data_IF_693286286944
#
_entry.id   IF_693286286944
#
_cell.length_a   1.000
_cell.length_b   1.000
_cell.length_c   1.000
_cell.angle_alpha   90.00
_cell.angle_beta   90.00
_cell.angle_gamma   90.00
#
_symmetry.space_group_name_H-M   'P 1'
#
loop_
_entity.id
_entity.type
_entity.pdbx_description
1 polymer ?
#
# COMPACT_ATOMS: atom_id res chain seq x y z
N UNK A 1 -0.81 6.45 -18.13
CA UNK A 1 0.47 4.98 -18.16
C UNK A 1 -0.37 4.09 -18.07
N UNK A 2 0.25 2.82 -19.36
CA UNK A 2 -0.86 1.85 -19.93
C UNK A 2 -1.52 0.63 -18.82
N UNK A 3 -2.29 0.20 -18.37
CA UNK A 3 -2.76 -0.77 -17.13
C UNK A 3 -1.68 -1.94 -17.28
N UNK A 4 -1.10 -2.57 -18.44
CA UNK A 4 -0.02 -3.88 -18.04
C UNK A 4 1.24 -2.86 -17.61
N UNK A 5 1.49 -1.66 -17.92
CA UNK A 5 3.38 -1.15 -17.10
C UNK A 5 2.46 -0.68 -15.51
N UNK A 6 1.51 -0.29 -15.62
CA UNK A 6 1.53 0.01 -13.86
C UNK A 6 1.22 -1.17 -13.35
N UNK A 7 0.71 -2.40 -13.82
CA UNK A 7 0.98 -3.53 -12.85
C UNK A 7 1.83 -4.41 -12.75
N UNK A 8 2.78 -3.77 -13.62
CA UNK A 8 4.09 -4.78 -13.76
C UNK A 8 4.75 -4.01 -12.59
N UNK A 9 5.16 -2.65 -12.67
CA UNK A 9 5.70 -1.37 -11.44
C UNK A 9 5.47 -2.15 -9.83
N UNK A 10 3.63 -2.24 -10.13
CA UNK A 10 3.18 -2.51 -8.50
C UNK A 10 3.57 -3.57 -8.57
N UNK A 11 4.20 -4.74 -8.74
CA UNK A 11 4.84 -6.06 -8.79
C UNK A 11 5.67 -6.35 -8.43
N UNK A 12 6.84 -4.70 -8.79
CA UNK A 12 8.24 -4.76 -8.27
C UNK A 12 8.36 -4.11 -7.12
N UNK A 13 6.77 -3.71 -6.19
CA UNK A 13 7.03 -3.15 -5.13
C UNK A 13 7.22 -3.93 -3.85
N UNK A 14 8.10 -3.75 -3.05
CA UNK A 14 7.89 -4.99 -1.90
C UNK A 14 7.80 -4.28 -0.74
N UNK A 15 7.44 -3.41 -0.76
CA UNK A 15 6.74 -2.48 0.55
C UNK A 15 6.12 -0.93 -0.19
N UNK A 16 4.65 -0.76 0.51
CA UNK A 16 3.90 -0.14 0.19
C UNK A 16 3.53 0.27 1.74
N UNK A 17 4.01 1.74 2.03
CA UNK A 17 4.00 2.81 2.66
C UNK A 17 2.75 3.28 3.01
N UNK A 18 1.57 2.76 4.48
CA UNK A 18 0.53 3.56 4.43
C UNK A 18 0.39 4.68 5.27
N UNK A 19 0.22 6.07 4.84
CA UNK A 19 0.34 6.90 5.70
C UNK A 19 -0.74 7.20 6.15
N UNK A 20 -1.28 7.39 7.50
CA UNK A 20 -2.37 7.63 8.07
C UNK A 20 -2.01 8.81 8.84
N UNK A 21 -2.61 9.72 9.13
CA UNK A 21 -1.32 11.07 10.34
C UNK A 21 -2.15 12.11 10.59
N UNK A 22 -2.03 12.46 11.46
CA UNK A 22 -3.10 13.51 12.17
C UNK A 22 -3.22 14.92 11.38
N UNK A 23 -2.27 15.33 10.64
CA UNK A 23 -2.62 16.43 10.13
C UNK A 23 -1.86 16.38 8.26
N UNK A 24 -2.39 17.38 7.20
CA UNK A 24 -1.99 17.14 6.24
C UNK A 24 -0.32 18.01 6.23
N UNK A 25 0.38 18.47 7.01
CA UNK A 25 1.56 18.86 7.67
C UNK A 25 2.45 17.93 7.50
N UNK A 26 1.92 17.19 8.26
CA UNK A 26 2.90 15.95 8.80
C UNK A 26 2.91 15.02 7.75
N UNK A 27 2.07 14.66 7.01
CA UNK A 27 1.72 13.71 5.83
C UNK A 27 2.77 14.17 4.73
N UNK A 28 2.88 15.35 4.46
CA UNK A 28 4.11 16.18 3.91
C UNK A 28 5.14 15.96 4.09
N UNK A 29 5.57 16.27 5.14
CA UNK A 29 6.78 15.90 5.96
C UNK A 29 7.00 14.22 5.52
N UNK A 30 6.41 13.33 6.50
CA UNK A 30 6.85 11.96 5.89
C UNK A 30 6.99 11.54 4.73
N UNK A 31 5.69 12.24 3.28
CA UNK A 31 5.94 11.37 2.17
C UNK A 31 7.56 12.29 1.80
N UNK A 32 8.12 13.90 2.35
CA UNK A 32 9.31 13.78 1.65
C UNK A 32 10.42 12.65 2.50
N UNK A 33 10.02 12.50 3.75
CA UNK A 33 11.51 11.63 4.03
C UNK A 33 11.55 10.23 3.12
N UNK A 34 10.13 9.68 2.95
CA UNK A 34 10.47 8.25 1.93
C UNK A 34 10.45 8.74 0.49
N UNK A 35 10.21 9.88 -0.24
CA UNK A 35 10.81 10.39 -1.35
C UNK A 35 12.67 10.39 -0.99
N UNK A 36 12.97 10.73 0.22
CA UNK A 36 14.74 10.71 0.37
C UNK A 36 15.17 9.52 0.71
N UNK A 37 14.47 8.54 1.04
CA UNK A 37 14.36 7.28 1.87
C UNK A 37 14.27 5.82 0.45
N UNK A 38 14.53 6.97 -0.82
CA UNK A 38 13.88 5.76 -1.57
C UNK A 38 13.01 5.17 -2.20
N UNK A 39 11.76 5.43 -1.53
CA UNK A 39 10.91 4.20 -1.55
C UNK A 39 9.83 5.32 -3.29
N UNK A 40 9.46 4.52 -4.07
CA UNK A 40 8.94 4.73 -5.21
C UNK A 40 7.41 4.71 -5.66
N UNK A 41 6.88 4.16 -4.21
CA UNK A 41 5.18 4.62 -4.07
C UNK A 41 4.84 4.99 -2.62
N UNK A 42 3.54 6.15 -2.08
CA UNK A 42 2.99 5.54 -1.26
C UNK A 42 1.03 5.61 -1.44
N UNK A 43 0.89 4.93 -0.06
CA UNK A 43 -0.42 5.17 0.13
C UNK A 43 -1.01 6.19 1.05
N UNK A 44 -1.90 6.96 0.41
CA UNK A 44 -2.72 8.22 1.27
C UNK A 44 -3.40 7.38 1.65
N UNK A 45 -4.02 7.51 2.67
CA UNK A 45 -5.48 7.28 3.45
C UNK A 45 -6.26 8.26 3.57
N UNK A 46 -7.40 7.99 3.51
CA UNK A 46 -8.38 9.05 2.70
C UNK A 46 -8.17 9.54 5.00
N UNK A 47 -8.61 8.59 5.51
CA UNK A 47 -8.61 9.20 6.95
C UNK A 47 -7.52 10.30 7.17
N UNK A 48 -6.63 10.89 6.95
CA UNK A 48 -5.71 11.74 6.59
C UNK A 48 -6.15 13.19 6.42
N UNK A 49 -6.34 14.20 7.05
CA UNK A 49 -7.01 15.29 6.51
C UNK A 49 -6.54 15.63 5.13
N UNK A 50 -7.70 16.25 4.02
CA UNK A 50 -7.15 16.76 3.07
C UNK A 50 -6.16 15.56 2.00
N UNK A 51 -6.89 14.69 2.19
CA UNK A 51 -6.02 12.99 1.45
C UNK A 51 -5.90 13.35 0.18
N UNK A 52 -7.26 13.46 -0.67
CA UNK A 52 -7.71 14.00 -1.72
C UNK A 52 -6.72 15.07 -2.55
N UNK A 53 -6.36 15.91 -2.16
CA UNK A 53 -6.37 17.14 -2.65
C UNK A 53 -4.56 17.15 -2.36
N UNK A 54 -3.89 16.38 -1.39
CA UNK A 54 -2.57 15.85 -1.08
C UNK A 54 -2.37 15.16 -2.14
N UNK A 55 -2.85 14.12 -2.41
CA UNK A 55 -2.69 12.85 -3.88
C UNK A 55 -2.12 13.98 -4.92
N UNK A 56 -3.42 14.77 -5.56
CA UNK A 56 -3.45 15.51 -6.38
C UNK A 56 -1.97 16.20 -6.55
N UNK A 57 -1.43 17.04 -5.23
CA UNK A 57 -0.12 18.03 -5.38
C UNK A 57 0.70 17.16 -5.00
N UNK A 58 0.88 15.59 -4.70
CA UNK A 58 1.88 14.83 -4.85
C UNK A 58 2.18 14.35 -6.01
N UNK A 59 0.97 14.29 -7.02
CA UNK A 59 1.16 13.38 -7.94
C UNK A 59 1.23 14.28 -9.24
N UNK A 60 1.24 15.85 -8.78
CA UNK A 60 1.81 16.97 -10.05
C UNK A 60 3.45 16.78 -9.78
N UNK A 61 3.91 16.91 -8.04
CA UNK A 61 5.18 17.38 -7.54
C UNK A 61 6.00 16.00 -8.30
N UNK A 62 5.60 14.65 -8.25
CA UNK A 62 6.53 13.25 -8.47
C UNK A 62 6.34 12.39 -9.82
N UNK A 63 5.69 13.37 -10.96
CA UNK A 63 5.64 12.62 -12.07
C UNK A 63 5.76 11.31 -12.29
N UNK A 64 5.64 10.28 -13.40
CA UNK A 64 5.16 9.26 -13.66
C UNK A 64 5.55 7.87 -12.86
N UNK A 65 6.89 8.99 -12.53
CA UNK A 65 8.06 7.69 -11.87
C UNK A 65 7.73 7.45 -10.25
N UNK A 66 7.00 7.92 -9.75
CA UNK A 66 6.38 7.42 -8.41
C UNK A 66 4.61 7.27 -8.29
N UNK A 67 4.73 6.26 -7.66
CA UNK A 67 3.41 5.93 -7.67
C UNK A 67 2.47 6.05 -6.50
N UNK A 68 1.30 6.77 -6.66
CA UNK A 68 0.15 7.62 -5.37
C UNK A 68 -0.57 6.50 -5.47
N UNK A 69 -1.21 5.97 -4.35
CA UNK A 69 -2.00 5.16 -4.08
C UNK A 69 -3.11 6.21 -3.07
N UNK A 70 -4.53 6.01 -3.24
CA UNK A 70 -5.52 5.96 -2.75
C UNK A 70 -5.81 5.02 -1.49
N UNK A 71 -5.65 5.11 -0.11
CA UNK A 71 -6.06 4.26 0.95
C UNK A 71 -7.40 4.40 1.47
N UNK A 72 -7.99 3.60 2.15
CA UNK A 72 -9.29 3.61 3.03
C UNK A 72 -10.38 4.05 2.27
N UNK A 73 -10.52 3.47 0.56
CA UNK A 73 -11.51 3.95 -0.28
C UNK A 73 -13.39 2.91 -0.24
N UNK A 74 -13.95 3.46 0.53
CA UNK A 74 -15.34 2.53 0.83
C UNK A 74 -16.31 2.73 -0.14
N UNK A 75 -16.77 3.33 -1.10
CA UNK A 75 -17.27 3.49 -2.02
C UNK A 75 -17.15 3.82 -3.51
N UNK A 76 -17.84 4.03 -4.61
CA UNK A 76 -17.26 4.36 -5.94
C UNK A 76 -17.26 5.81 -6.11
N UNK A 77 -17.94 6.47 -5.51
CA UNK A 77 -17.89 8.08 -5.68
C UNK A 77 -16.65 8.39 -5.07
N UNK A 78 -16.06 7.97 -4.08
CA UNK A 78 -14.87 8.41 -3.48
C UNK A 78 -13.94 7.30 -4.48
N UNK A 79 -14.14 6.52 -4.84
CA UNK A 79 -12.49 6.06 -5.23
C UNK A 79 -12.85 6.68 -6.70
N UNK A 80 -14.13 7.56 -7.79
CA UNK A 80 -13.76 8.20 -8.75
C UNK A 80 -13.20 9.44 -8.28
N UNK A 81 -13.62 10.02 -7.38
CA UNK A 81 -12.69 11.42 -6.75
C UNK A 81 -11.05 11.07 -6.77
N UNK A 82 -10.57 9.73 -6.36
CA UNK A 82 -9.27 9.83 -6.12
C UNK A 82 -8.71 9.62 -7.40
N UNK A 83 -9.72 8.83 -8.52
CA UNK A 83 -8.72 8.88 -10.04
C UNK A 83 -9.40 10.04 -10.89
N UNK A 84 -9.75 10.78 -10.23
CA UNK A 84 -9.77 12.19 -11.24
C UNK A 84 -8.54 13.01 -10.00
N UNK A 85 -8.18 12.67 -8.80
CA UNK A 85 -6.98 13.53 -8.26
C UNK A 85 -5.66 12.99 -9.15
N UNK A 86 -5.70 11.87 -9.27
CA UNK A 86 -4.73 10.94 -10.25
C UNK A 86 -3.98 10.24 -9.34
N UNK A 87 -5.03 9.08 -8.74
CA UNK A 87 -4.43 7.93 -8.02
C UNK A 87 -4.17 7.19 -9.52
N UNK A 88 -2.55 5.93 -8.95
CA UNK A 88 -2.16 5.24 -9.71
C UNK A 88 -3.20 4.05 -9.37
N UNK A 89 -3.17 3.70 -7.72
CA UNK A 89 -4.15 2.62 -7.56
C UNK A 89 -4.76 3.07 -6.61
N UNK A 90 -5.90 2.05 -5.93
CA UNK A 90 -7.10 2.67 -5.20
C UNK A 90 -6.69 1.58 -4.33
N UNK A 91 -6.58 1.32 -3.05
CA UNK A 91 -6.92 0.18 -1.89
C UNK A 91 -7.98 0.43 -1.35
N UNK A 92 -8.73 -0.42 -0.55
CA UNK A 92 -9.85 -0.74 -0.07
C UNK A 92 -9.11 -1.79 1.29
N UNK A 93 -10.16 -1.52 2.63
CA UNK A 93 -9.76 -2.30 3.89
C UNK A 93 -10.70 -3.49 3.69
N UNK A 94 -11.67 -3.84 2.49
CA UNK A 94 -12.72 -5.12 2.59
C UNK A 94 -12.60 -4.73 1.04
N UNK A 95 -14.00 -5.47 0.19
CA UNK A 95 -14.29 -6.14 -0.76
C UNK A 95 -15.49 -4.76 -0.94
N UNK A 96 -15.05 -4.08 -2.21
CA UNK A 96 -15.70 -2.52 -2.93
C UNK A 96 -16.45 -3.21 -4.02
N UNK A 97 -17.50 -3.81 -4.23
CA UNK A 97 -18.13 -3.68 -5.36
C UNK A 97 -17.93 -2.97 -6.48
N UNK A 98 -17.52 -3.13 -8.07
CA UNK A 98 -17.37 -2.61 -8.62
C UNK A 98 -15.88 -1.37 -8.82
N UNK A 99 -14.91 -1.33 -7.63
CA UNK A 99 -13.83 -0.81 -7.15
C UNK A 99 -13.44 -1.45 -8.33
N UNK A 100 -12.78 -2.56 -8.89
CA UNK A 100 -12.06 -2.93 -9.58
C UNK A 100 -11.84 -2.54 -10.76
N UNK A 101 -13.58 -2.56 -11.79
CA UNK A 101 -13.60 -2.51 -13.02
C UNK A 101 -13.41 -1.00 -12.74
N UNK A 102 -13.53 -0.25 -12.60
CA UNK A 102 -13.94 1.41 -11.92
C UNK A 102 -11.76 1.69 -12.00
N UNK A 103 -11.25 1.18 -11.15
CA UNK A 103 -9.69 1.36 -11.66
C UNK A 103 -9.56 1.12 -12.80
N UNK A 104 -9.75 -0.57 -13.74
CA UNK A 104 -9.17 -0.95 -14.68
C UNK A 104 -9.85 0.26 -15.66
N UNK A 105 -11.04 0.65 -15.85
CA UNK A 105 -11.75 1.53 -16.96
C UNK A 105 -10.45 3.02 -16.70
N UNK A 106 -9.90 3.42 -15.73
CA UNK A 106 -9.25 4.51 -16.27
C UNK A 106 -8.10 3.60 -16.49
N UNK A 107 -7.54 2.62 -16.68
CA UNK A 107 -6.11 2.45 -16.69
C UNK A 107 -5.27 2.55 -15.40
N UNK A 108 -6.08 1.93 -14.19
CA UNK A 108 -5.15 2.30 -12.61
C UNK A 108 -5.70 0.71 -12.23
N UNK A 109 -4.53 0.61 -11.04
CA UNK A 109 -4.94 -0.89 -10.43
C UNK A 109 -5.92 -0.67 -9.12
N UNK A 110 -6.21 -1.71 -8.68
CA UNK A 110 -7.20 -1.88 -7.44
C UNK A 110 -5.90 -3.15 -6.75
N UNK A 111 -5.88 -2.45 -5.37
CA UNK A 111 -5.72 -3.60 -3.86
C UNK A 111 -7.12 -3.71 -3.19
N UNK A 112 -8.01 -4.72 -3.43
CA UNK A 112 -9.14 -4.99 -3.12
C UNK A 112 -8.94 -6.15 -1.48
N UNK A 113 -9.34 -5.60 -0.26
CA UNK A 113 -8.88 -5.70 1.03
C UNK A 113 -10.19 -7.35 1.04
N UNK A 114 -9.60 -8.56 1.72
CA UNK A 114 -10.08 -8.97 2.74
C UNK A 114 -9.48 -10.00 3.24
N UNK A 115 -9.95 -10.83 4.29
CA UNK A 115 -9.24 -11.70 5.63
C UNK A 115 -9.32 -13.22 5.48
N UNK A 116 -10.40 -13.70 5.21
CA UNK A 116 -10.56 -15.06 5.40
C UNK A 116 -10.41 -15.54 3.73
N UNK A 117 -10.14 -16.91 3.87
CA UNK A 117 -10.36 -17.64 2.15
C UNK A 117 -11.09 -17.00 1.16
N UNK A 118 -12.50 -17.25 1.92
CA UNK A 118 -13.63 -16.41 0.99
C UNK A 118 -13.65 -15.42 0.64
N UNK A 119 -12.98 -13.69 1.34
CA UNK A 119 -12.85 -12.92 1.01
C UNK A 119 -11.53 -12.73 0.10
N UNK A 120 -10.66 -12.91 0.40
CA UNK A 120 -9.49 -12.92 -0.48
C UNK A 120 -10.14 -14.00 -2.14
N UNK A 121 -10.65 -14.50 -2.21
CA UNK A 121 -11.24 -15.57 -2.91
C UNK A 121 -11.99 -14.62 -3.96
N UNK A 122 -13.07 -13.21 -3.35
CA UNK A 122 -13.99 -12.72 -4.08
C UNK A 122 -13.35 -11.82 -3.82
N UNK A 123 -12.49 -11.02 -3.05
CA UNK A 123 -11.76 -9.47 -3.97
C UNK A 123 -10.76 -10.21 -4.95
N UNK A 124 -10.75 -11.05 -5.69
CA UNK A 124 -9.32 -11.84 -6.58
C UNK A 124 -10.47 -11.73 -8.10
N UNK A 125 -11.52 -12.54 -7.27
CA UNK A 125 -12.55 -12.33 -9.02
C UNK A 125 -13.24 -11.32 -9.28
N UNK A 126 -13.46 -10.33 -8.38
CA UNK A 126 -13.34 -8.84 -8.80
C UNK A 126 -12.85 -7.93 -9.48
N UNK A 127 -11.74 -8.81 -9.58
CA UNK A 127 -10.63 -8.31 -10.46
C UNK A 127 -8.73 -7.59 -9.62
N UNK A 128 -9.32 -7.98 -8.54
CA UNK A 128 -7.79 -7.26 -7.76
C UNK A 128 -6.85 -7.30 -8.22
N UNK A 129 -5.96 -6.46 -8.72
CA UNK A 129 -4.95 -7.02 -8.92
C UNK A 129 -3.84 -7.59 -7.53
N UNK A 130 -4.11 -6.90 -6.63
CA UNK A 130 -3.33 -7.17 -5.41
C UNK A 130 -4.62 -7.76 -4.04
N UNK A 131 -4.52 -9.10 -3.61
CA UNK A 131 -5.69 -8.76 -2.67
C UNK A 131 -5.35 -8.36 -1.13
N UNK A 132 -5.27 -7.07 -0.78
CA UNK A 132 -4.78 -6.91 0.77
C UNK A 132 -5.55 -7.66 2.08
N UNK A 133 -4.34 -8.44 2.40
CA UNK A 133 -4.71 -9.49 3.56
C UNK A 133 -4.74 -8.13 4.81
N UNK A 134 -5.87 -8.06 5.18
CA UNK A 134 -6.27 -6.95 6.35
C UNK A 134 -7.27 -7.42 7.56
N UNK A 135 -7.06 -7.40 8.43
CA UNK A 135 -5.83 -6.62 9.41
C UNK A 135 -4.78 -7.82 9.68
N UNK A 136 -3.69 -7.98 9.09
CA UNK A 136 -2.92 -9.16 9.21
C UNK A 136 -2.57 -9.62 10.36
N UNK A 137 -2.03 -8.36 11.77
CA UNK A 137 -1.68 -8.82 12.78
C UNK A 137 -2.59 -9.87 13.46
N UNK A 138 -3.85 -9.92 13.01
CA UNK A 138 -4.74 -10.65 13.73
C UNK A 138 -4.43 -12.38 13.24
N UNK A 139 -4.48 -12.87 11.96
CA UNK A 139 -3.53 -14.06 11.70
C UNK A 139 -2.30 -14.49 11.30
N UNK A 140 -1.16 -13.28 11.56
CA UNK A 140 0.13 -13.27 11.25
C UNK A 140 0.44 -13.65 9.91
N UNK A 141 1.66 -14.12 10.39
CA UNK A 141 2.17 -14.87 8.55
C UNK A 141 1.65 -16.36 8.58
N UNK A 142 1.44 -17.02 9.68
CA UNK A 142 1.11 -18.68 9.31
C UNK A 142 -0.43 -18.88 9.03
N UNK A 143 -1.15 -17.36 8.72
CA UNK A 143 -2.58 -17.18 8.16
C UNK A 143 -2.52 -17.24 7.19
N UNK A 144 -1.25 -16.14 6.53
CA UNK A 144 -1.13 -15.83 5.11
C UNK A 144 -0.52 -16.67 4.44
N UNK A 145 0.13 -17.72 5.23
CA UNK A 145 0.67 -19.16 4.46
C UNK A 145 -0.07 -19.74 4.18
N UNK A 146 -1.13 -19.80 4.92
CA UNK A 146 -2.56 -20.60 4.56
C UNK A 146 -3.01 -20.54 3.93
N UNK A 147 -3.36 -19.38 3.57
CA UNK A 147 -4.07 -18.23 2.59
C UNK A 147 -3.52 -18.84 0.70
N UNK A 148 -2.34 -18.42 1.24
CA UNK A 148 -1.12 -18.86 0.05
C UNK A 148 -0.96 -20.25 -0.50
N UNK A 149 -1.06 -21.23 0.66
CA UNK A 149 -1.29 -22.67 -0.23
C UNK A 149 -2.22 -22.72 -0.72
N UNK A 150 -3.29 -22.87 -0.47
CA UNK A 150 -4.60 -22.43 -0.99
C UNK A 150 -4.63 -21.81 -2.73
N UNK A 151 -4.53 -20.61 -2.13
CA UNK A 151 -4.26 -19.67 -3.86
C UNK A 151 -2.59 -18.84 -4.16
N UNK A 152 -2.36 -19.80 -4.88
CA UNK A 152 -0.89 -19.26 -5.11
C UNK A 152 -0.71 -18.65 -6.32
N UNK A 153 -1.52 -18.55 -6.46
CA UNK A 153 -1.65 -17.48 -8.08
C UNK A 153 -2.42 -16.29 -7.24
N UNK A 154 -2.53 -16.05 -6.59
CA UNK A 154 -3.31 -14.67 -5.77
C UNK A 154 -2.02 -13.86 -5.41
N UNK A 155 -1.75 -12.76 -5.86
CA UNK A 155 -0.80 -11.79 -5.16
C UNK A 155 -1.31 -11.08 -3.93
N UNK A 156 -0.51 -11.73 -2.59
CA UNK A 156 -1.07 -11.32 -1.42
C UNK A 156 -0.11 -9.78 -1.13
N UNK A 157 -0.90 -8.93 -0.43
CA UNK A 157 -0.28 -7.80 0.39
C UNK A 157 -0.90 -7.99 1.92
N UNK A 158 -0.01 -8.30 3.01
CA UNK A 158 -0.80 -8.24 4.35
C UNK A 158 0.16 -6.91 5.03
N UNK A 159 -1.41 -6.14 5.24
CA UNK A 159 -1.49 -4.93 5.65
C UNK A 159 -1.52 -4.67 7.20
N UNK A 160 -1.44 -3.97 7.96
CA UNK A 160 -1.39 -3.89 9.31
C UNK A 160 -1.25 -4.74 10.31
N UNK A 161 -0.43 -3.78 10.92
CA UNK A 161 0.72 -4.94 12.10
C UNK A 161 2.07 -5.37 11.41
N UNK A 162 2.28 -4.96 10.65
CA UNK A 162 3.55 -5.43 9.79
C UNK A 162 4.82 -4.36 10.14
N UNK A 163 5.99 -4.65 10.28
CA UNK A 163 7.22 -4.37 11.14
C UNK A 163 8.70 -4.68 10.66
N UNK A 164 9.82 -4.12 10.88
CA UNK A 164 10.95 -5.24 11.04
C UNK A 164 11.34 -5.90 11.51
N UNK A 165 10.01 -6.62 12.96
CA UNK A 165 10.53 -7.56 13.26
C UNK A 165 9.82 -8.59 12.72
N UNK A 166 8.63 -8.39 11.44
CA UNK A 166 7.86 -9.99 10.86
C UNK A 166 7.90 -9.41 10.08
N UNK A 167 8.52 -9.01 8.75
CA UNK A 167 8.40 -8.40 7.42
C UNK A 167 8.62 -9.55 6.95
N UNK A 168 10.17 -10.51 7.32
CA UNK A 168 10.87 -11.40 6.73
C UNK A 168 9.74 -12.71 6.94
N UNK A 169 8.98 -12.82 8.12
CA UNK A 169 8.17 -13.82 7.95
C UNK A 169 7.16 -13.50 6.83
N UNK A 170 6.12 -12.24 6.56
CA UNK A 170 5.14 -12.40 5.74
C UNK A 170 6.15 -12.79 4.23
N UNK A 171 7.12 -12.15 4.08
CA UNK A 171 7.61 -12.66 2.74
C UNK A 171 8.05 -14.25 2.62
N UNK A 172 8.19 -14.58 3.59
CA UNK A 172 8.24 -16.75 3.54
C UNK A 172 7.43 -16.98 3.83
N UNK A 173 5.85 -16.59 4.65
CA UNK A 173 4.99 -16.73 4.13
C UNK A 173 3.80 -16.77 2.75
N UNK A 174 4.13 -16.45 1.56
CA UNK A 174 4.21 -16.05 0.54
C UNK A 174 3.56 -14.86 0.32
N UNK A 175 3.72 -13.80 0.95
CA UNK A 175 3.46 -12.26 0.62
C UNK A 175 4.18 -11.64 -0.64
N UNK A 176 3.35 -11.05 -1.84
CA UNK A 176 4.15 -10.66 -3.12
C UNK A 176 4.51 -9.38 -2.38
N UNK A 177 3.56 -8.20 -1.39
CA UNK A 177 4.33 -6.96 -1.02
C UNK A 177 4.00 -7.13 0.43
N UNK A 178 4.15 -6.06 0.87
CA UNK A 178 4.12 -6.22 2.37
C UNK A 178 3.54 -4.39 2.49
N UNK A 179 2.03 -3.82 2.98
CA UNK A 179 1.67 -2.75 3.26
C UNK A 179 1.87 -2.57 4.79
N UNK A 180 3.10 -1.58 5.03
CA UNK A 180 3.34 -1.20 6.71
C UNK A 180 2.71 0.39 6.68
N UNK A 181 1.57 0.00 7.59
CA UNK A 181 1.11 1.65 8.35
C UNK A 181 1.92 2.56 9.24
N UNK A 182 1.64 2.44 10.72
CA UNK A 182 2.38 2.99 11.39
C UNK A 182 3.84 2.84 11.68
N UNK A 183 4.00 1.64 11.63
CA UNK A 183 5.66 1.46 11.60
C UNK A 183 6.49 2.05 10.66
N UNK A 184 6.42 2.46 9.50
CA UNK A 184 6.80 3.04 8.35
C UNK A 184 7.67 4.20 9.24
N UNK A 185 6.67 5.33 9.82
CA UNK A 185 7.38 6.92 9.64
C UNK A 185 7.05 6.21 11.75
N UNK A 186 8.36 6.92 12.04
CA UNK A 186 8.42 7.26 13.49
C UNK A 186 8.04 8.53 13.64
N UNK A 187 6.72 8.19 14.48
CA UNK A 187 5.61 9.88 14.39
C UNK A 187 6.21 10.28 15.51
N UNK A 188 7.30 10.32 16.41
CA UNK A 188 7.78 11.13 17.65
C UNK A 188 9.25 11.60 16.65
N UNK A 189 9.96 11.01 15.94
CA UNK A 189 10.92 11.50 15.45
C UNK A 189 10.96 12.62 14.41
N UNK A 190 9.62 12.25 13.74
CA UNK A 190 8.59 13.49 12.41
C UNK A 190 8.56 14.55 13.18
N UNK A 191 7.70 14.53 14.66
CA UNK A 191 7.10 15.40 15.51
C UNK A 191 8.57 16.31 16.08
N UNK A 192 9.24 15.63 16.08
CA UNK A 192 10.75 16.47 17.07
C UNK A 192 11.66 16.58 16.07
N UNK A 193 11.65 16.74 14.31
CA UNK A 193 11.96 17.08 13.07
C UNK A 193 13.73 16.38 13.09
N UNK A 194 13.28 15.43 13.62
CA UNK A 194 14.43 14.32 13.33
C UNK A 194 14.60 13.26 11.92
N UNK A 195 14.82 14.07 10.98
CA UNK A 195 14.51 13.96 9.46
C UNK A 195 15.50 12.27 9.34
N UNK A 196 17.06 12.79 9.61
CA UNK A 196 17.48 12.10 9.58
C UNK A 196 17.64 10.10 10.12
N UNK A 197 16.65 10.72 11.47
CA UNK A 197 16.20 9.04 11.81
C UNK A 197 15.17 8.56 11.19
N UNK A 198 13.98 9.25 10.69
CA UNK A 198 12.91 9.20 9.88
C UNK A 198 12.95 8.36 8.60
N UNK A 199 14.15 8.55 7.82
CA UNK A 199 14.59 8.51 6.24
C UNK A 199 15.26 7.12 6.81
N UNK A 200 16.06 7.01 7.66
CA UNK A 200 17.09 6.04 7.70
C UNK A 200 15.98 4.66 8.55
N UNK A 201 15.47 5.30 9.37
CA UNK A 201 14.48 4.14 9.69
C UNK A 201 12.62 3.49 8.72
N UNK A 202 12.97 4.18 7.67
CA UNK A 202 11.81 4.06 6.50
C UNK A 202 12.81 3.38 5.65
N UNK A 203 13.97 3.44 5.45
CA UNK A 203 14.94 2.83 4.44
C UNK A 203 15.21 1.19 5.05
N UNK A 204 15.21 0.95 5.73
CA UNK A 204 15.43 -0.47 6.45
C UNK A 204 14.34 -1.24 6.28
N UNK A 205 13.15 -0.98 5.91
CA UNK A 205 12.15 -1.52 5.19
C UNK A 205 12.83 -2.45 3.47
N UNK A 206 12.74 -1.58 3.18
CA UNK A 206 13.94 -1.78 1.84
C UNK A 206 14.95 -2.58 1.70
N UNK A 207 15.66 -2.58 2.60
CA UNK A 207 16.85 -3.00 2.80
C UNK A 207 16.16 -4.70 3.57
N UNK A 208 15.33 -4.69 4.35
CA UNK A 208 14.48 -5.91 4.47
C UNK A 208 14.30 -7.12 3.78
N UNK A 209 13.31 -6.62 2.97
CA UNK A 209 12.50 -6.79 1.80
C UNK A 209 13.33 -7.10 0.47
N UNK A 210 14.31 -6.26 0.08
CA UNK A 210 15.56 -6.74 -0.90
C UNK A 210 16.07 -8.18 -0.18
N UNK A 211 16.82 -8.49 1.02
CA UNK A 211 16.69 -9.58 1.43
C UNK A 211 16.38 -10.57 1.45
N UNK A 212 14.81 -10.33 1.54
CA UNK A 212 13.91 -11.57 1.84
C UNK A 212 13.78 -11.58 0.39
N UNK A 213 13.82 -11.08 -0.47
CA UNK A 213 13.77 -11.05 -2.31
C UNK A 213 14.92 -11.49 -2.86
N UNK A 214 15.81 -11.76 -2.17
CA UNK A 214 17.14 -12.44 -2.50
C UNK A 214 17.47 -13.61 -2.53
N UNK A 215 16.12 -14.32 -0.72
CA UNK A 215 16.18 -15.99 -0.81
C UNK A 215 15.48 -17.01 -1.76
#
# INVERSE_FOLDING_TARGET
MAAPKLTQRLSQLAVIPVLRLATRTAAEQAIDCLLEADFKTVELTLTTPDAIALLRDLRRRTGDEFLVGAGTVLDLETAQRCLDAGADYLVSPCLVSGMAQLAHAAGRAALIGGFTPGEVLAAWREGAHVVKVFPAASGGPAHLQAIHAVFPEIPLCPTGGVSNANLLEYFKAGARMVGVGNNIIDQKALAAGDRAHVIAHARSFLELAAQARAQ
#
